data_IF_484696457686
#
_entry.id   IF_484696457686
#
_cell.length_a   1.000
_cell.length_b   1.000
_cell.length_c   1.000
_cell.angle_alpha   90.00
_cell.angle_beta   90.00
_cell.angle_gamma   90.00
#
_symmetry.space_group_name_H-M   'P 1'
#
loop_
_entity.id
_entity.type
_entity.pdbx_description
1 polymer ?
#
# COMPACT_ATOMS: atom_id res chain seq x y z
N UNK A 1 -5.02 -1.16 -16.16
CA UNK A 1 -5.02 -2.42 -14.95
C UNK A 1 -4.94 -2.05 -13.96
N UNK A 2 -6.45 -2.72 -13.06
CA UNK A 2 -5.96 -1.88 -11.53
C UNK A 2 -5.12 -3.15 -10.66
N UNK A 3 -4.55 -2.39 -9.65
CA UNK A 3 -3.48 -2.77 -9.04
C UNK A 3 -3.81 -3.73 -8.47
N UNK A 4 -4.84 -4.77 -8.07
CA UNK A 4 -5.10 -5.46 -7.14
C UNK A 4 -5.94 -6.85 -8.65
N UNK A 5 -6.30 -6.77 -10.12
CA UNK A 5 -5.95 -7.83 -10.77
C UNK A 5 -4.58 -8.59 -11.38
N UNK A 6 -3.36 -7.53 -10.59
CA UNK A 6 -2.06 -8.26 -10.93
C UNK A 6 -1.58 -8.81 -9.66
N UNK A 7 -2.27 -8.29 -8.40
CA UNK A 7 -2.23 -9.20 -7.30
C UNK A 7 -2.89 -10.34 -7.48
N UNK A 8 -4.09 -10.65 -7.87
CA UNK A 8 -4.99 -11.68 -7.84
C UNK A 8 -4.03 -12.56 -9.14
N UNK A 9 -3.75 -12.17 -10.19
CA UNK A 9 -2.94 -13.07 -10.71
C UNK A 9 -1.66 -13.44 -10.72
N UNK A 10 -0.57 -12.58 -10.03
CA UNK A 10 0.13 -13.48 -9.02
C UNK A 10 0.26 -14.23 -7.68
N UNK A 11 -1.15 -14.57 -7.43
CA UNK A 11 -1.66 -15.28 -6.22
C UNK A 11 -1.41 -14.71 -4.98
N UNK A 12 -1.38 -13.56 -4.56
CA UNK A 12 -0.89 -13.04 -3.87
C UNK A 12 -2.07 -12.09 -2.97
N UNK A 13 -3.77 -12.00 -3.71
CA UNK A 13 -4.49 -11.41 -3.08
C UNK A 13 -5.63 -12.66 -3.97
N UNK A 14 -6.74 -13.16 -3.09
CA UNK A 14 -8.38 -13.30 -3.87
C UNK A 14 -9.05 -12.56 -4.11
N UNK A 15 -10.21 -12.69 -4.73
CA UNK A 15 -11.44 -12.28 -4.78
C UNK A 15 -12.77 -13.14 -3.58
N UNK A 16 -13.33 -12.49 -3.00
CA UNK A 16 -14.08 -12.83 -2.41
C UNK A 16 -15.41 -12.03 -2.09
N UNK A 17 -16.85 -12.68 -2.13
CA UNK A 17 -18.40 -12.23 -1.88
C UNK A 17 -18.01 -11.38 -0.69
N UNK A 18 -18.52 -9.86 -0.61
CA UNK A 18 -18.98 -9.45 0.60
C UNK A 18 -19.96 -10.32 1.52
N UNK A 19 -19.78 -10.43 2.44
CA UNK A 19 -21.02 -11.26 3.25
C UNK A 19 -22.23 -10.49 3.70
N UNK A 20 -23.45 -10.56 3.56
CA UNK A 20 -24.30 -9.78 4.10
C UNK A 20 -25.07 -8.76 3.50
N UNK A 21 -23.67 -8.22 2.35
CA UNK A 21 -24.83 -7.25 1.31
C UNK A 21 -25.59 -8.23 0.17
N UNK A 22 -26.34 -7.43 -0.56
CA UNK A 22 -27.41 -7.34 -1.74
C UNK A 22 -26.51 -7.31 -2.89
N UNK A 23 -25.93 -6.96 -2.87
CA UNK A 23 -24.88 -6.28 -4.56
C UNK A 23 -24.45 -7.55 -4.64
N UNK A 24 -24.77 -8.38 -6.07
CA UNK A 24 -23.99 -9.77 -6.22
C UNK A 24 -22.35 -9.42 -7.02
N UNK A 25 -22.93 -7.95 -7.07
CA UNK A 25 -21.01 -7.77 -7.78
C UNK A 25 -20.09 -6.93 -6.76
N UNK A 26 -20.78 -6.70 -5.59
CA UNK A 26 -19.15 -6.59 -4.32
C UNK A 26 -18.76 -7.63 -4.20
N UNK A 27 -17.46 -7.35 -3.98
CA UNK A 27 -16.22 -8.45 -4.18
C UNK A 27 -15.26 -7.94 -3.31
N UNK A 28 -14.91 -8.20 -2.29
CA UNK A 28 -13.38 -8.12 -1.50
C UNK A 28 -12.27 -8.76 -2.24
N UNK A 29 -11.37 -7.82 -1.92
CA UNK A 29 -9.93 -8.32 -2.22
C UNK A 29 -9.35 -8.77 -0.86
N UNK A 30 -8.73 -10.05 -0.72
CA UNK A 30 -8.20 -10.14 0.67
C UNK A 30 -6.81 -11.02 0.35
N UNK A 31 -5.98 -10.37 0.89
CA UNK A 31 -4.23 -10.96 0.61
C UNK A 31 -4.52 -12.50 1.25
N UNK A 32 -3.40 -13.08 0.42
CA UNK A 32 -3.49 -14.53 1.10
C UNK A 32 -2.41 -14.36 1.83
N UNK A 33 -1.91 -15.54 2.53
CA UNK A 33 -0.75 -15.95 3.65
C UNK A 33 0.36 -15.66 2.92
N UNK A 34 0.43 -15.66 1.34
CA UNK A 34 2.04 -15.14 0.53
C UNK A 34 1.79 -14.06 0.18
N UNK A 35 0.57 -13.14 -0.02
CA UNK A 35 0.52 -12.17 -0.22
C UNK A 35 0.67 -11.07 1.46
N UNK A 36 0.23 -11.73 2.27
CA UNK A 36 0.89 -11.04 3.26
C UNK A 36 2.24 -11.28 3.76
N UNK A 37 3.20 -11.60 3.28
CA UNK A 37 4.34 -12.23 3.35
C UNK A 37 5.12 -11.33 2.74
N UNK A 38 4.47 -11.11 1.15
CA UNK A 38 4.95 -10.07 0.74
C UNK A 38 5.08 -8.81 0.89
N UNK A 39 3.58 -8.49 1.23
CA UNK A 39 3.51 -7.05 1.99
C UNK A 39 4.49 -6.35 3.26
N UNK A 40 4.68 -7.57 4.34
CA UNK A 40 6.01 -7.82 5.12
C UNK A 40 7.19 -7.52 4.55
N UNK A 41 7.64 -8.22 3.83
CA UNK A 41 8.94 -7.51 3.18
C UNK A 41 9.08 -6.31 2.15
N UNK A 42 7.77 -5.93 1.42
CA UNK A 42 7.91 -4.51 1.00
C UNK A 42 8.14 -3.64 2.19
N UNK A 43 7.33 -4.03 3.36
CA UNK A 43 7.26 -2.79 4.61
C UNK A 43 8.68 -2.85 5.11
N UNK A 44 9.45 -3.79 5.06
CA UNK A 44 10.83 -4.20 5.78
C UNK A 44 11.72 -3.28 5.20
N UNK A 45 11.70 -3.47 3.34
CA UNK A 45 12.53 -2.79 2.34
C UNK A 45 11.71 -1.56 1.89
N UNK A 46 10.78 -0.57 2.37
CA UNK A 46 10.32 0.35 2.57
C UNK A 46 10.94 1.39 3.76
N UNK A 47 11.30 0.55 4.98
CA UNK A 47 11.64 1.35 6.54
C UNK A 47 13.00 0.98 6.40
N UNK A 48 14.15 0.68 5.22
CA UNK A 48 15.32 0.39 5.19
C UNK A 48 15.51 1.41 4.16
N UNK A 49 14.76 1.78 3.15
CA UNK A 49 15.09 2.92 2.36
C UNK A 49 14.75 4.22 3.01
N UNK A 50 13.94 4.35 3.76
CA UNK A 50 12.97 5.64 4.78
C UNK A 50 14.04 5.63 5.68
N UNK A 51 14.90 4.78 6.20
CA UNK A 51 16.39 4.68 7.01
C UNK A 51 17.29 6.04 6.74
N UNK A 52 17.56 5.83 5.67
CA UNK A 52 18.30 7.14 4.99
C UNK A 52 18.26 8.09 5.39
N UNK A 53 17.07 8.49 4.68
CA UNK A 53 16.55 9.84 5.20
C UNK A 53 16.06 10.41 6.39
N UNK A 54 16.22 9.58 7.58
CA UNK A 54 15.93 9.78 8.88
C UNK A 54 17.26 10.10 9.16
N UNK A 55 18.55 9.15 9.13
CA UNK A 55 19.67 10.08 9.20
C UNK A 55 20.56 10.86 8.88
N UNK A 56 19.71 11.70 7.59
CA UNK A 56 19.65 12.88 6.98
C UNK A 56 18.88 14.15 7.53
N UNK A 57 17.53 13.60 7.69
CA UNK A 57 16.87 14.73 7.50
C UNK A 57 16.07 14.92 9.24
N UNK A 58 16.78 13.59 10.25
CA UNK A 58 16.09 13.50 11.34
C UNK A 58 14.84 13.17 11.31
N UNK A 59 14.11 12.58 12.55
CA UNK A 59 12.78 11.76 12.26
C UNK A 59 11.75 13.03 12.36
N UNK A 60 11.70 14.33 12.86
CA UNK A 60 10.77 15.22 12.85
C UNK A 60 10.92 15.52 11.61
N UNK A 61 11.67 16.01 10.54
CA UNK A 61 11.67 16.83 9.47
C UNK A 61 11.50 15.86 8.71
N UNK A 62 11.42 14.24 8.18
CA UNK A 62 10.72 13.40 8.06
C UNK A 62 9.17 13.39 8.35
N UNK A 63 9.07 13.35 9.19
CA UNK A 63 7.50 13.64 9.68
C UNK A 63 6.52 15.06 9.04
N UNK A 64 7.17 15.71 9.28
CA UNK A 64 6.98 17.14 8.70
C UNK A 64 6.62 16.92 6.64
N UNK A 65 7.96 16.45 6.28
CA UNK A 65 7.60 16.35 4.66
C UNK A 65 6.16 15.66 4.35
N UNK A 66 5.57 14.44 5.30
CA UNK A 66 4.58 13.57 5.46
C UNK A 66 3.92 14.17 5.60
N UNK A 67 3.61 14.99 6.41
CA UNK A 67 2.48 15.75 7.02
C UNK A 67 1.84 17.11 5.20
N UNK A 68 3.03 17.49 4.99
CA UNK A 68 3.02 18.62 3.79
C UNK A 68 2.83 17.62 2.45
N UNK A 69 3.32 15.98 1.77
CA UNK A 69 2.63 15.86 1.34
C UNK A 69 1.20 14.98 1.13
N UNK A 70 0.80 14.57 2.02
CA UNK A 70 -0.45 13.86 2.92
C UNK A 70 -1.54 15.40 2.32
N UNK A 71 -1.38 16.06 2.43
CA UNK A 71 -1.95 17.59 2.33
C UNK A 71 -2.11 17.96 0.59
N UNK A 72 -1.16 17.30 -0.15
CA UNK A 72 -0.98 17.52 -1.65
C UNK A 72 -1.96 16.39 -2.24
N UNK A 73 -1.75 15.03 -1.64
CA UNK A 73 -2.64 13.74 -2.10
C UNK A 73 -3.54 13.36 -1.01
N UNK A 74 -4.56 13.99 -0.56
CA UNK A 74 -5.80 13.52 0.35
C UNK A 74 -5.90 12.05 0.39
N UNK A 75 -5.70 11.64 -1.03
CA UNK A 75 -6.82 10.65 -1.47
C UNK A 75 -6.60 9.52 -1.49
N UNK A 76 -4.93 9.38 -2.51
CA UNK A 76 -4.31 8.03 -2.59
C UNK A 76 -2.47 8.13 -2.80
N UNK A 77 -2.14 7.28 -3.39
CA UNK A 77 -0.59 7.94 -3.84
C UNK A 77 -0.42 8.26 -4.29
N UNK A 78 0.89 9.19 -3.88
CA UNK A 78 1.49 10.23 -4.88
C UNK A 78 2.30 9.07 -5.39
N UNK A 79 1.57 9.45 -6.83
CA UNK A 79 2.74 8.86 -8.09
C UNK A 79 3.89 9.76 -8.86
N UNK A 80 5.55 9.70 -8.58
CA UNK A 80 5.85 10.50 -8.83
C UNK A 80 6.04 9.90 -10.46
N UNK A 81 6.23 10.82 -11.44
CA UNK A 81 5.94 10.88 -12.76
C UNK A 81 7.72 11.16 -13.85
N UNK A 82 8.46 10.47 -12.73
CA UNK A 82 9.88 9.94 -13.44
C UNK A 82 9.35 8.67 -14.34
#
# INVERSE_FOLDING_TARGET
MAVDDHRVARGDAVRTAVEGDQDARARLVVLTERGWACTRAAEEAAAEAVGVWVELLSEGEVRALRDQLARIAPYGPIRPNW
#
